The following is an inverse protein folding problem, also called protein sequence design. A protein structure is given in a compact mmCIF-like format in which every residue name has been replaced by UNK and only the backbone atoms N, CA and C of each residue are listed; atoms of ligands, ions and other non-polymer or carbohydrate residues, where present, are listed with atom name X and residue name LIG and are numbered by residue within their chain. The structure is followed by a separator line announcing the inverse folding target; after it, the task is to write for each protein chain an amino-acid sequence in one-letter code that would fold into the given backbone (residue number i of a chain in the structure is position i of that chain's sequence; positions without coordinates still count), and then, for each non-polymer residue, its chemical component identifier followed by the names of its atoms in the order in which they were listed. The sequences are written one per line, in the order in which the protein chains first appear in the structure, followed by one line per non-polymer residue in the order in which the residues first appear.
data_IF_521410995759
#
_entry.id   IF_521410995759
#
_cell.length_a   1.000
_cell.length_b   1.000
_cell.length_c   1.000
_cell.angle_alpha   90.00
_cell.angle_beta   90.00
_cell.angle_gamma   90.00
#
_symmetry.space_group_name_H-M   'P 1'
#
loop_
_entity.id
_entity.type
_entity.pdbx_description
1 polymer ?
#
# COMPACT_ATOMS: atom_id res chain seq x y z
N UNK A 1 10.84 4.74 -27.07
CA UNK A 1 10.07 3.92 -26.04
C UNK A 1 9.17 4.76 -26.08
N UNK A 2 7.81 4.44 -26.36
CA UNK A 2 6.67 5.22 -25.95
C UNK A 2 6.48 5.41 -24.47
N UNK A 3 6.30 5.84 -23.82
CA UNK A 3 6.31 6.12 -21.86
C UNK A 3 4.64 5.98 -22.49
N UNK A 4 4.11 4.72 -21.62
CA UNK A 4 2.07 4.77 -21.52
C UNK A 4 2.68 5.59 -20.61
N UNK A 5 1.73 6.72 -20.39
CA UNK A 5 1.75 7.93 -19.85
C UNK A 5 0.28 7.45 -18.72
N UNK A 6 0.62 7.02 -17.49
CA UNK A 6 -0.03 6.60 -16.81
C UNK A 6 -1.21 7.45 -16.09
N UNK A 7 -2.63 7.51 -16.47
CA UNK A 7 -3.41 8.25 -15.64
C UNK A 7 -4.35 7.88 -14.47
N UNK A 8 -4.39 8.66 -13.58
CA UNK A 8 -5.43 8.07 -12.47
C UNK A 8 -7.14 8.29 -12.84
N UNK A 9 -7.72 6.93 -12.96
CA UNK A 9 -8.91 6.82 -12.97
C UNK A 9 -9.82 7.68 -12.24
N UNK A 10 -11.40 8.43 -12.30
CA UNK A 10 -12.09 9.01 -11.15
C UNK A 10 -12.31 8.34 -10.21
N UNK A 11 -12.26 6.95 -9.81
CA UNK A 11 -12.54 5.77 -8.73
C UNK A 11 -10.83 6.01 -7.75
N UNK A 12 -10.03 6.37 -8.35
CA UNK A 12 -8.69 6.25 -7.85
C UNK A 12 -8.34 7.43 -7.38
N UNK A 13 -8.26 8.95 -8.24
CA UNK A 13 -8.49 10.10 -7.64
C UNK A 13 -9.31 9.92 -5.92
N UNK A 14 -10.85 9.67 -6.23
CA UNK A 14 -11.70 9.82 -5.06
C UNK A 14 -10.79 8.84 -4.05
N UNK A 15 -10.44 7.85 -3.91
CA UNK A 15 -9.85 7.20 -3.12
C UNK A 15 -8.37 7.59 -2.30
N UNK A 16 -7.51 8.22 -2.91
CA UNK A 16 -6.58 9.65 -3.22
C UNK A 16 -7.44 10.26 -1.96
N UNK A 17 -8.43 11.58 -2.35
CA UNK A 17 -9.01 12.50 -1.78
C UNK A 17 -9.15 11.75 -0.53
N UNK A 18 -9.36 10.96 -0.15
CA UNK A 18 -10.23 10.41 0.80
C UNK A 18 -9.30 10.27 1.60
N UNK A 19 -8.63 9.64 1.82
CA UNK A 19 -7.27 9.13 2.32
C UNK A 19 -5.99 10.39 2.66
N UNK A 20 -6.05 11.87 1.61
CA UNK A 20 -5.57 12.67 1.75
C UNK A 20 -6.35 13.60 2.32
N UNK A 21 -7.42 13.88 2.55
CA UNK A 21 -8.52 14.34 2.99
C UNK A 21 -8.76 14.08 4.84
N UNK A 22 -8.61 12.91 5.73
CA UNK A 22 -8.30 12.49 6.42
C UNK A 22 -6.68 12.64 6.95
N UNK A 23 -5.68 14.10 6.60
CA UNK A 23 -4.86 14.72 7.47
C UNK A 23 -3.81 13.42 7.51
N UNK A 24 -2.71 14.71 7.29
CA UNK A 24 -1.22 13.44 7.52
C UNK A 24 -1.12 13.36 8.69
N UNK A 25 -1.53 11.88 8.55
CA UNK A 25 -1.05 11.08 9.92
C UNK A 25 0.46 11.06 10.40
N UNK A 26 0.36 11.41 11.73
CA UNK A 26 1.71 11.71 11.97
C UNK A 26 2.64 10.50 12.68
N UNK A 27 2.05 9.27 13.08
CA UNK A 27 2.36 7.56 12.68
C UNK A 27 3.04 7.64 11.59
N UNK A 28 2.11 7.56 10.37
CA UNK A 28 2.82 7.22 9.20
C UNK A 28 3.54 8.18 8.08
N UNK A 29 3.80 9.29 8.57
CA UNK A 29 5.21 10.41 8.56
C UNK A 29 6.14 9.63 9.02
N UNK A 30 6.07 9.65 10.30
CA UNK A 30 7.23 9.00 10.96
C UNK A 30 8.00 7.04 10.17
N UNK A 31 7.03 6.70 10.31
CA UNK A 31 7.36 5.53 9.38
C UNK A 31 7.92 5.15 7.83
N UNK A 32 7.37 6.25 6.93
CA UNK A 32 7.24 6.80 5.86
C UNK A 32 8.94 7.09 5.91
N UNK A 33 9.14 7.89 7.18
CA UNK A 33 10.60 8.57 7.36
C UNK A 33 11.16 7.27 7.81
N UNK A 34 11.15 6.56 8.60
CA UNK A 34 11.85 4.86 8.63
C UNK A 34 12.24 4.45 7.81
N UNK A 35 11.17 4.06 7.02
CA UNK A 35 11.39 3.39 5.68
C UNK A 35 12.22 3.69 4.89
N UNK A 36 12.03 5.30 4.42
CA UNK A 36 13.15 5.83 3.13
C UNK A 36 14.43 5.92 3.54
N UNK A 37 14.72 5.26 5.36
CA UNK A 37 15.64 5.42 5.63
C UNK A 37 16.58 3.99 5.95
N UNK A 38 15.55 3.73 6.30
CA UNK A 38 16.07 1.93 6.62
C UNK A 38 15.80 0.64 5.78
N UNK A 39 15.13 1.14 4.77
CA UNK A 39 14.10 0.05 3.81
C UNK A 39 14.29 0.26 2.21
N UNK A 40 15.12 1.14 1.88
CA UNK A 40 15.28 1.59 0.55
C UNK A 40 15.33 -0.12 -0.70
N UNK A 41 15.78 -0.76 -0.20
CA UNK A 41 16.36 -2.04 -0.56
C UNK A 41 15.22 -2.27 -1.02
N UNK A 42 14.09 -2.80 0.28
CA UNK A 42 13.05 -3.80 -0.15
C UNK A 42 11.72 -3.51 -1.23
N UNK A 43 11.93 -2.03 -1.23
CA UNK A 43 11.38 -1.31 -2.34
C UNK A 43 9.46 -1.10 -2.02
N UNK A 44 8.91 -2.26 -1.24
CA UNK A 44 7.76 -2.25 -0.42
C UNK A 44 7.37 -3.37 0.37
N UNK A 45 6.05 -2.91 1.23
CA UNK A 45 6.43 -4.42 1.75
C UNK A 45 4.92 -3.89 2.94
N UNK A 46 4.88 -4.97 3.67
CA UNK A 46 4.21 -4.55 4.95
C UNK A 46 5.24 -4.90 6.04
N UNK A 47 4.24 -4.55 7.31
CA UNK A 47 5.55 -4.45 8.57
C UNK A 47 4.69 -4.47 9.81
N UNK A 48 4.83 -5.25 10.86
CA UNK A 48 4.28 -4.57 12.42
C UNK A 48 4.61 -3.05 12.85
N UNK A 49 3.35 -2.34 13.04
CA UNK A 49 3.72 -1.33 13.77
C UNK A 49 4.60 -1.68 15.16
N UNK A 50 5.42 -1.43 15.48
CA UNK A 50 6.24 -1.69 16.88
C UNK A 50 5.87 -1.05 17.86
N UNK A 51 5.99 -1.24 19.53
CA UNK A 51 5.65 -0.84 20.57
C UNK A 51 6.66 0.34 21.34
N UNK A 52 6.66 1.52 19.63
CA UNK A 52 7.04 2.57 20.15
C UNK A 52 5.69 3.23 19.60
N UNK A 53 4.59 2.73 19.42
CA UNK A 53 3.49 4.16 18.96
C UNK A 53 1.93 2.57 19.65
N UNK A 54 2.05 3.04 20.94
CA UNK A 54 0.81 2.36 21.61
C UNK A 54 -0.56 2.52 21.25
N UNK A 55 -0.69 3.46 20.63
CA UNK A 55 -1.78 3.63 20.09
C UNK A 55 -2.41 2.85 18.80
N UNK A 56 -1.42 2.16 18.12
CA UNK A 56 -1.61 1.57 16.53
C UNK A 56 -0.98 -0.18 17.20
N UNK A 57 -0.63 -0.47 18.46
CA UNK A 57 -1.07 -1.90 18.93
C UNK A 57 -1.84 -2.94 17.92
N UNK A 58 -1.26 -4.03 17.62
CA UNK A 58 -2.54 -5.17 16.67
C UNK A 58 -2.87 -4.37 15.00
N UNK A 59 -1.76 -3.06 14.90
CA UNK A 59 -2.32 -2.92 13.57
C UNK A 59 -0.95 -3.20 12.36
N UNK A 60 -0.98 -3.04 11.32
CA UNK A 60 0.21 -3.00 10.30
C UNK A 60 0.51 -1.81 9.49
N UNK A 61 1.71 -1.72 9.07
CA UNK A 61 1.73 -0.65 8.18
C UNK A 61 2.42 -1.89 6.75
N UNK A 62 1.67 -0.77 5.30
CA UNK A 62 2.34 -1.16 3.77
C UNK A 62 3.05 0.51 3.93
N UNK A 63 3.94 -0.06 3.61
CA UNK A 63 4.76 1.18 2.31
C UNK A 63 5.08 0.17 1.07
N UNK A 64 5.95 1.43 0.45
CA UNK A 64 6.59 1.65 -1.21
C UNK A 64 7.44 2.60 -1.37
N UNK A 65 8.21 3.09 -2.15
CA UNK A 65 9.32 3.50 -2.25
C UNK A 65 9.85 4.30 -3.86
N UNK A 66 8.51 4.72 -4.02
CA UNK A 66 8.53 4.78 -5.65
C UNK A 66 8.07 5.99 -6.06
N UNK A 67 8.08 7.38 -5.24
CA UNK A 67 8.49 8.46 -5.76
C UNK A 67 6.67 9.06 -5.90
N UNK A 68 5.65 8.81 -4.56
CA UNK A 68 4.48 9.09 -4.88
C UNK A 68 4.02 10.55 -5.09
N UNK A 69 4.79 11.82 -4.69
CA UNK A 69 4.53 12.93 -5.17
C UNK A 69 4.99 13.31 -6.62
N UNK A 70 5.58 12.52 -7.63
CA UNK A 70 6.00 12.95 -8.93
C UNK A 70 5.86 11.64 -9.89
N UNK A 71 5.33 10.42 -9.26
CA UNK A 71 5.35 9.50 -10.19
C UNK A 71 3.33 9.14 -9.93
N UNK A 72 2.98 9.02 -11.20
CA UNK A 72 1.39 9.01 -11.02
C UNK A 72 1.31 7.30 -11.10
N UNK A 73 2.05 6.04 -11.45
CA UNK A 73 2.34 5.03 -10.80
C UNK A 73 2.49 5.15 -9.84
N UNK A 74 3.23 5.26 -8.65
CA UNK A 74 2.86 5.10 -7.09
C UNK A 74 1.68 5.50 -6.30
N UNK A 75 1.37 6.80 -7.29
CA UNK A 75 -0.47 6.84 -6.90
C UNK A 75 -1.23 6.02 -6.97
N UNK A 76 -1.27 5.64 -8.39
CA UNK A 76 -2.05 4.36 -8.59
C UNK A 76 -2.11 3.33 -8.12
N UNK A 77 -0.92 2.82 -7.34
CA UNK A 77 -0.36 1.72 -6.65
C UNK A 77 -0.95 2.01 -5.41
N UNK A 78 -0.90 3.39 -4.88
CA UNK A 78 -1.83 3.28 -3.51
C UNK A 78 -3.33 3.36 -3.35
N UNK A 79 -3.76 3.76 -4.43
CA UNK A 79 -5.10 3.57 -4.71
C UNK A 79 -5.98 2.29 -4.79
N UNK A 80 -4.80 1.65 -6.01
CA UNK A 80 -5.30 0.08 -5.61
C UNK A 80 -4.94 -0.74 -4.71
N UNK A 81 -4.04 -0.13 -4.20
CA UNK A 81 -4.33 -1.12 -2.67
C UNK A 81 -5.25 -0.66 -1.43
N UNK A 82 -5.43 0.57 -1.40
CA UNK A 82 -6.50 0.46 -0.48
C UNK A 82 -8.21 0.35 -1.37
N UNK A 83 -7.84 0.13 -2.89
CA UNK A 83 -9.76 -0.67 -3.30
C UNK A 83 -9.57 -1.64 -2.86
N UNK A 84 -8.40 -2.56 -2.60
CA UNK A 84 -8.42 -4.42 -2.59
C UNK A 84 -8.72 -4.51 -1.25
N UNK A 85 -7.60 -3.40 0.14
CA UNK A 85 -8.41 -3.36 1.31
C UNK A 85 -9.58 -3.11 1.36
N UNK A 86 -9.99 -2.09 0.62
CA UNK A 86 -11.85 -1.98 1.33
C UNK A 86 -12.57 -3.19 0.96
N UNK A 87 -12.24 -4.14 -0.29
CA UNK A 87 -12.63 -5.10 -0.95
C UNK A 87 -12.66 -6.54 0.18
N UNK A 88 -11.44 -6.53 1.05
CA UNK A 88 -11.84 -7.44 1.98
C UNK A 88 -11.59 -6.53 3.98
N UNK A 89 -12.78 -5.52 3.30
CA UNK A 89 -13.06 -4.48 4.72
C UNK A 89 -11.83 -4.54 5.71
N UNK A 90 -10.79 -4.67 5.08
CA UNK A 90 -9.50 -4.14 5.99
C UNK A 90 -9.66 -2.35 6.30
N UNK A 91 -9.32 -1.74 7.05
CA UNK A 91 -9.37 -0.25 7.23
C UNK A 91 -8.29 0.37 7.17
N UNK A 92 -8.52 1.11 6.47
CA UNK A 92 -7.12 2.23 6.68
C UNK A 92 -7.72 3.23 7.31
N UNK A 93 -6.71 3.35 8.22
CA UNK A 93 -6.55 4.72 9.27
C UNK A 93 -5.72 5.66 9.05
N UNK A 94 -4.62 5.47 8.50
CA UNK A 94 -3.85 6.78 7.90
C UNK A 94 -3.43 6.38 6.88
N UNK A 95 -2.56 7.40 6.57
CA UNK A 95 -1.77 7.75 5.22
C UNK A 95 -0.61 9.22 5.47
N UNK A 96 0.72 8.41 5.08
CA UNK A 96 1.91 9.44 5.25
C UNK A 96 2.93 9.17 4.11
N UNK A 97 3.52 10.52 4.38
CA UNK A 97 4.64 10.59 3.48
C UNK A 97 6.33 10.87 3.80
N UNK A 98 7.08 10.36 3.19
CA UNK A 98 8.74 10.32 3.80
C UNK A 98 8.75 11.97 3.19
N UNK A 99 10.21 12.41 3.52
CA UNK A 99 10.49 13.99 3.84
C UNK A 99 10.12 14.61 2.31
N UNK A 100 10.20 13.83 1.39
CA UNK A 100 10.29 14.21 -0.45
C UNK A 100 9.67 13.85 -1.01
N UNK A 101 8.38 12.97 -0.28
CA UNK A 101 7.35 12.05 -0.75
C UNK A 101 7.60 11.11 -1.62
N UNK A 102 8.78 10.59 -1.40
CA UNK A 102 9.36 9.25 -2.50
C UNK A 102 8.84 7.92 -1.91
N UNK A 103 8.89 8.30 -0.62
CA UNK A 103 8.32 6.53 0.45
C UNK A 103 6.93 7.11 0.94
N UNK A 104 5.73 6.21 0.48
CA UNK A 104 4.80 6.29 1.12
C UNK A 104 4.41 5.22 2.09
N UNK A 105 3.42 5.69 3.30
CA UNK A 105 2.70 4.41 4.24
C UNK A 105 1.32 4.77 4.34
N UNK A 106 1.02 3.76 4.80
CA UNK A 106 -0.33 3.50 4.92
C UNK A 106 -0.21 2.68 6.36
N UNK A 107 -1.09 2.88 7.10
CA UNK A 107 -1.28 2.19 8.83
C UNK A 107 -2.94 1.61 8.30
N UNK A 108 -3.06 0.21 8.84
CA UNK A 108 -4.03 -0.51 8.68
C UNK A 108 -4.67 -1.87 9.63
N UNK A 109 -6.08 -1.74 9.28
CA UNK A 109 -6.74 -2.32 10.40
C UNK A 109 -6.56 -4.15 10.54
N UNK A 110 -5.69 -4.38 10.49
CA UNK A 110 -5.16 -5.67 10.36
C UNK A 110 -3.63 -6.28 10.74
N UNK A 111 -3.61 -7.17 11.98
CA UNK A 111 -2.40 -7.66 11.92
C UNK A 111 -1.45 -9.27 10.92
N UNK A 112 -2.30 -9.53 10.52
CA UNK A 112 -1.83 -10.04 9.07
C UNK A 112 -1.19 -9.94 8.03
N UNK A 113 0.36 -9.56 8.32
CA UNK A 113 1.61 -8.70 7.59
C UNK A 113 1.69 -10.06 6.15
N UNK A 114 1.53 -11.18 6.24
CA UNK A 114 1.89 -11.95 4.96
C UNK A 114 0.52 -11.30 4.08
N UNK A 115 -0.43 -11.03 3.91
CA UNK A 115 -1.66 -10.79 3.15
C UNK A 115 -1.31 -9.60 2.66
N UNK A 116 -0.60 -8.70 3.82
CA UNK A 116 -0.67 -6.88 3.02
C UNK A 116 0.70 -7.21 2.37
N UNK A 117 1.52 -7.69 2.58
CA UNK A 117 2.63 -8.01 1.43
C UNK A 117 2.53 -8.50 0.50
N UNK A 118 1.45 -9.30 0.26
CA UNK A 118 1.30 -10.26 -0.67
C UNK A 118 0.10 -9.29 -1.69
N UNK A 119 -0.57 -8.22 -0.94
CA UNK A 119 -1.69 -7.36 -1.81
C UNK A 119 -0.69 -6.57 -2.60
N UNK A 120 0.20 -5.34 -1.17
CA UNK A 120 1.14 -4.90 -2.18
C UNK A 120 2.12 -5.07 -3.24
N UNK A 121 2.15 -6.21 -3.48
CA UNK A 121 3.29 -6.63 -4.44
C UNK A 121 2.52 -6.89 -5.87
N UNK A 122 1.55 -8.16 -5.27
CA UNK A 122 -0.03 -8.01 -6.37
C UNK A 122 -0.02 -6.91 -7.24
N UNK A 123 -0.64 -5.72 -6.19
CA UNK A 123 -0.74 -4.06 -7.24
C UNK A 123 0.57 -4.20 -7.75
N UNK A 124 1.12 -3.72 -7.22
CA UNK A 124 2.79 -2.89 -8.13
C UNK A 124 3.21 -3.82 -9.39
N UNK A 125 2.59 -5.37 -9.34
CA UNK A 125 3.52 -6.34 -9.94
C UNK A 125 2.53 -6.12 -11.83
N UNK A 126 0.90 -6.19 -11.19
CA UNK A 126 -0.07 -5.46 -12.21
C UNK A 126 0.00 -4.05 -12.85
N UNK A 127 0.68 -3.05 -12.19
CA UNK A 127 0.74 -2.06 -12.49
C UNK A 127 1.88 -2.06 -13.66
N UNK A 128 2.77 -2.41 -13.07
CA UNK A 128 4.63 -2.10 -13.81
C UNK A 128 4.96 -3.13 -14.71
N UNK A 129 4.59 -4.50 -14.12
CA UNK A 129 4.79 -5.28 -15.10
C UNK A 129 4.23 -5.93 -16.16
N UNK A 130 3.77 -5.73 -17.37
CA UNK A 130 3.31 -6.08 -18.63
C UNK A 130 2.96 -7.32 -18.84
N UNK A 131 3.56 -8.30 -18.12
CA UNK A 131 3.63 -9.49 -18.22
C UNK A 131 3.36 -10.43 -16.57
N UNK A 132 3.06 -11.71 -16.62
CA UNK A 132 2.60 -12.74 -15.35
C UNK A 132 2.96 -11.89 -14.29
N UNK A 133 1.96 -11.63 -13.40
CA UNK A 133 2.20 -11.37 -11.87
C UNK A 133 2.20 -12.56 -11.25
N UNK A 134 3.78 -12.50 -10.68
CA UNK A 134 3.75 -13.82 -9.85
C UNK A 134 3.21 -14.07 -8.60
N UNK A 135 2.40 -12.84 -8.08
CA UNK A 135 2.16 -12.79 -6.76
C UNK A 135 0.63 -12.80 -6.73
N UNK A 136 0.28 -13.05 -7.67
CA UNK A 136 -1.63 -13.26 -8.40
C UNK A 136 -1.86 -14.76 -7.40
N UNK A 137 -1.39 -15.65 -7.79
CA UNK A 137 -1.72 -17.33 -7.27
C UNK A 137 -1.58 -17.16 -6.22
N UNK A 138 0.16 -16.85 -5.45
CA UNK A 138 0.41 -16.86 -4.28
C UNK A 138 -1.25 -16.18 -3.16
N UNK A 139 -0.89 -15.21 -3.72
CA UNK A 139 -2.59 -14.26 -3.00
C UNK A 139 -3.55 -14.98 -2.69
N UNK A 140 -4.24 -15.34 -4.14
CA UNK A 140 -5.56 -16.16 -4.47
C UNK A 140 -5.33 -17.42 -3.41
N UNK A 141 -4.44 -18.18 -3.55
CA UNK A 141 -3.97 -19.41 -2.42
C UNK A 141 -4.55 -19.03 -1.51
N UNK A 142 -3.50 -17.56 -0.70
CA UNK A 142 -3.60 -17.00 0.91
C UNK A 142 -5.12 -16.96 0.94
N UNK A 143 -5.52 -16.11 0.02
CA UNK A 143 -6.90 -15.84 0.20
C UNK A 143 -8.37 -16.99 0.69
N UNK A 144 -8.00 -17.50 -0.44
CA UNK A 144 -8.71 -19.19 -0.32
C UNK A 144 -8.30 -20.11 0.99
N UNK A 145 -7.41 -20.39 1.66
CA UNK A 145 -7.12 -20.92 2.86
C UNK A 145 -7.39 -19.68 3.82
N UNK A 146 -7.43 -18.77 3.96
CA UNK A 146 -8.35 -18.25 5.07
C UNK A 146 -9.58 -17.79 5.09
N UNK A 147 -10.40 -18.67 4.14
CA UNK A 147 -11.69 -18.42 3.61
C UNK A 147 -11.99 -16.69 3.00
N UNK A 148 -11.85 -16.07 2.93
CA UNK A 148 -11.94 -14.78 1.64
C UNK A 148 -12.66 -15.14 0.74
N UNK A 149 -13.73 -14.84 0.53
CA UNK A 149 -14.56 -15.07 -1.03
C UNK A 149 -14.10 -14.22 -1.73
N UNK A 150 -12.90 -14.93 -2.72
CA UNK A 150 -11.96 -14.34 -4.02
C UNK A 150 -13.42 -14.46 -5.08
N UNK A 151 -13.97 -13.40 -5.06
CA UNK A 151 -15.12 -12.98 -6.39
C UNK A 151 -14.29 -12.46 -6.94
N UNK A 152 -14.00 -12.74 -8.10
CA UNK A 152 -13.02 -12.43 -9.60
C UNK A 152 -13.93 -11.58 -10.39
#
# INVERSE_FOLDING_TARGET
MKTKQYQLTKAEKALLDRIQERGNDAVCNLMATKMYREQMSVHRGAMWIDDEFPEAEGECLIFGNDSFTSDVRARKEVAQVIARLDSLAIRVFGFGLGPDGYTWALRVDSDDEELLDLIVWDVWFDITCGKANPMKDELNEYLDEMGYDVAA
#
